data_IF_243123294721
#
_entry.id   IF_243123294721
#
_cell.length_a   1.000
_cell.length_b   1.000
_cell.length_c   1.000
_cell.angle_alpha   90.00
_cell.angle_beta   90.00
_cell.angle_gamma   90.00
#
_symmetry.space_group_name_H-M   'P 1'
#
loop_
_entity.id
_entity.type
_entity.pdbx_description
1 polymer ?
#
# COMPACT_ATOMS: atom_id res chain seq x y z
N UNK A 1 7.57 8.90 15.75
CA UNK A 1 7.44 8.19 16.84
C UNK A 1 6.81 6.80 17.24
N UNK A 2 5.59 6.98 16.24
CA UNK A 2 4.46 5.61 16.42
C UNK A 2 5.10 4.85 15.89
N UNK A 3 6.17 4.26 14.49
CA UNK A 3 6.25 3.36 13.54
C UNK A 3 7.47 3.15 14.09
N UNK A 4 8.82 3.60 14.92
CA UNK A 4 9.43 3.04 15.83
C UNK A 4 8.95 1.93 16.96
N UNK A 5 7.97 2.44 17.61
CA UNK A 5 6.74 2.12 18.43
C UNK A 5 6.34 0.64 18.12
N UNK A 6 5.65 0.94 16.60
CA UNK A 6 5.25 -0.55 16.21
C UNK A 6 6.36 -1.47 16.02
N UNK A 7 7.20 -1.19 15.75
CA UNK A 7 8.54 -1.92 15.52
C UNK A 7 8.89 -2.67 16.80
N UNK A 8 8.93 -2.04 17.48
CA UNK A 8 9.30 -2.63 18.86
C UNK A 8 8.01 -3.43 19.61
N UNK A 9 6.73 -3.31 19.19
CA UNK A 9 5.81 -4.27 19.33
C UNK A 9 6.05 -5.62 18.74
N UNK A 10 6.39 -5.01 17.46
CA UNK A 10 6.38 -6.18 16.55
C UNK A 10 7.60 -7.51 16.82
N UNK A 11 8.74 -7.23 17.05
CA UNK A 11 9.39 -7.97 17.32
C UNK A 11 9.49 -8.47 18.96
N UNK A 12 8.76 -7.61 19.82
CA UNK A 12 8.34 -8.41 20.91
C UNK A 12 7.58 -9.33 21.10
N UNK A 13 6.62 -9.24 20.59
CA UNK A 13 5.56 -10.36 19.93
C UNK A 13 5.95 -11.60 19.23
N UNK A 14 6.84 -11.15 18.23
CA UNK A 14 7.59 -12.05 17.78
C UNK A 14 8.16 -13.24 18.37
N UNK A 15 8.90 -12.85 19.55
CA UNK A 15 9.91 -13.69 19.97
C UNK A 15 8.82 -14.67 20.61
N UNK A 16 7.67 -14.67 20.97
CA UNK A 16 6.60 -15.95 21.43
C UNK A 16 5.89 -16.70 20.07
N UNK A 17 5.95 -15.99 19.32
CA UNK A 17 4.73 -16.76 18.07
C UNK A 17 5.00 -16.10 17.25
N UNK A 18 4.89 -16.81 15.35
CA UNK A 18 4.67 -16.09 14.35
C UNK A 18 3.37 -15.11 14.14
N UNK A 19 3.84 -13.97 13.77
CA UNK A 19 2.48 -12.58 13.61
C UNK A 19 2.30 -12.89 12.12
N UNK A 20 1.17 -12.03 12.05
CA UNK A 20 0.97 -11.44 11.06
C UNK A 20 0.17 -10.02 11.24
N UNK A 21 1.25 -9.22 10.32
CA UNK A 21 0.77 -7.30 10.82
C UNK A 21 0.02 -6.76 9.90
N UNK A 22 -1.15 -6.32 9.89
CA UNK A 22 -1.93 -5.26 8.80
C UNK A 22 -1.78 -4.12 8.95
N UNK A 23 -1.17 -3.80 7.92
CA UNK A 23 -0.40 -1.86 7.86
C UNK A 23 -1.52 -1.49 6.87
N UNK A 24 -2.12 0.29 7.64
CA UNK A 24 -3.12 1.06 6.77
C UNK A 24 -1.78 1.92 5.97
N UNK A 25 -2.39 2.95 5.63
CA UNK A 25 -1.53 4.08 5.03
C UNK A 25 -1.09 5.26 6.30
N UNK A 26 -0.39 5.67 5.92
CA UNK A 26 -0.05 6.78 7.01
C UNK A 26 -0.61 7.90 6.73
N UNK A 27 -0.71 8.38 8.60
CA UNK A 27 -1.79 9.44 8.50
C UNK A 27 -2.27 10.34 7.33
N UNK A 28 -3.15 10.84 7.03
CA UNK A 28 -3.43 12.14 6.26
C UNK A 28 -2.99 11.58 4.98
N UNK A 29 -2.43 10.34 4.53
CA UNK A 29 -1.98 9.53 2.96
C UNK A 29 -3.21 9.34 2.10
N UNK A 30 -3.86 8.70 2.66
CA UNK A 30 -5.49 8.90 1.71
C UNK A 30 -6.23 9.99 1.27
N UNK A 31 -6.64 10.78 2.46
CA UNK A 31 -7.04 12.48 1.98
C UNK A 31 -5.99 12.74 0.87
N UNK A 32 -4.84 12.99 1.14
CA UNK A 32 -4.30 13.34 -0.08
C UNK A 32 -4.11 13.10 -1.05
N UNK A 33 -4.45 11.45 -1.27
CA UNK A 33 -4.24 10.75 -2.56
C UNK A 33 -5.91 10.96 -3.33
N UNK A 34 -7.09 11.38 -2.22
CA UNK A 34 -7.84 11.21 -3.35
C UNK A 34 -7.77 13.29 -3.84
N UNK A 35 -7.21 13.84 -3.06
CA UNK A 35 -7.13 15.55 -3.11
C UNK A 35 -6.51 15.78 -4.60
N UNK A 36 -5.16 15.00 -4.77
CA UNK A 36 -4.35 15.32 -6.01
C UNK A 36 -5.44 14.84 -6.82
N UNK A 37 -6.09 13.41 -6.85
CA UNK A 37 -6.56 12.77 -7.92
C UNK A 37 -8.04 13.71 -8.30
N UNK A 38 -8.53 14.65 -7.30
CA UNK A 38 -9.54 15.82 -7.95
C UNK A 38 -8.88 16.69 -8.58
N UNK A 39 -7.91 17.24 -8.05
CA UNK A 39 -6.81 18.43 -8.88
C UNK A 39 -6.50 17.92 -10.48
N UNK A 40 -6.04 16.32 -10.73
CA UNK A 40 -5.96 16.00 -11.71
C UNK A 40 -7.13 15.42 -12.80
N UNK A 41 -8.32 15.45 -12.05
CA UNK A 41 -9.56 15.75 -12.72
C UNK A 41 -10.14 16.79 -13.35
N UNK A 42 -9.57 17.87 -12.64
CA UNK A 42 -10.13 19.22 -13.04
C UNK A 42 -8.97 19.99 -14.17
N UNK A 43 -7.83 19.14 -14.85
CA UNK A 43 -6.98 19.59 -15.27
C UNK A 43 -6.48 20.96 -14.70
N UNK A 44 -6.38 20.71 -13.47
CA UNK A 44 -5.20 21.82 -12.44
C UNK A 44 -3.93 20.97 -12.15
N UNK A 45 -2.94 21.66 -12.98
CA UNK A 45 -1.42 21.63 -12.71
C UNK A 45 -0.73 21.16 -11.65
N UNK A 46 -1.48 22.00 -10.55
CA UNK A 46 -1.11 21.91 -9.14
C UNK A 46 -1.38 20.35 -8.59
N UNK A 47 -1.70 19.19 -9.12
CA UNK A 47 -1.68 17.66 -8.66
C UNK A 47 -0.08 17.25 -8.89
N UNK A 48 0.69 17.97 -9.70
CA UNK A 48 2.39 17.71 -9.72
C UNK A 48 2.86 18.14 -8.37
N UNK A 49 2.76 19.77 -7.80
CA UNK A 49 3.32 19.78 -6.73
C UNK A 49 2.87 19.52 -5.16
N UNK A 50 1.39 18.56 -5.57
CA UNK A 50 0.88 17.62 -4.46
C UNK A 50 1.08 16.44 -4.29
N UNK A 51 1.53 15.68 -5.60
CA UNK A 51 2.23 14.68 -5.51
C UNK A 51 3.57 14.27 -5.57
N UNK A 52 4.34 15.42 -5.34
CA UNK A 52 5.82 15.41 -5.40
C UNK A 52 5.85 15.71 -3.45
N UNK A 53 4.84 16.61 -2.97
CA UNK A 53 4.93 16.47 -1.37
C UNK A 53 4.69 15.47 -1.11
N UNK A 54 4.12 14.50 -1.35
CA UNK A 54 3.87 12.88 -0.76
C UNK A 54 4.79 11.84 -1.17
N UNK A 55 6.02 12.36 -2.29
CA UNK A 55 6.82 11.83 -2.58
C UNK A 55 7.68 11.98 -1.48
N UNK A 56 8.12 13.16 -1.64
CA UNK A 56 9.31 13.78 -0.62
C UNK A 56 8.89 13.48 1.09
N UNK A 57 7.59 13.26 1.33
CA UNK A 57 7.11 12.90 2.89
C UNK A 57 7.52 11.33 2.97
N UNK A 58 7.62 10.40 1.93
CA UNK A 58 7.90 9.23 2.20
C UNK A 58 9.79 9.22 2.17
N UNK A 59 9.97 9.52 1.21
CA UNK A 59 11.75 9.89 1.61
C UNK A 59 12.36 10.09 2.31
N UNK A 60 11.58 11.16 3.11
CA UNK A 60 11.97 11.61 4.80
C UNK A 60 11.79 10.72 5.29
N UNK A 61 10.62 9.84 5.17
CA UNK A 61 10.46 9.11 6.81
C UNK A 61 10.83 7.68 6.44
N UNK A 62 11.82 7.13 5.45
CA UNK A 62 12.60 6.30 4.54
C UNK A 62 14.10 6.45 5.22
N UNK A 63 14.78 8.16 4.70
CA UNK A 63 15.91 8.41 5.30
C UNK A 63 15.86 8.32 6.69
N UNK A 64 14.77 8.63 7.75
CA UNK A 64 14.77 8.84 9.13
C UNK A 64 14.94 7.33 9.95
N UNK A 65 14.40 6.46 9.12
CA UNK A 65 14.30 5.08 9.88
C UNK A 65 14.70 4.15 9.37
N UNK A 66 15.64 4.39 8.16
CA UNK A 66 16.13 3.15 7.90
C UNK A 66 17.41 3.70 7.71
N UNK A 67 18.48 2.69 8.61
CA UNK A 67 19.95 3.78 9.01
C UNK A 67 20.51 2.74 7.63
N UNK A 68 20.47 1.53 7.79
CA UNK A 68 21.32 0.54 6.65
C UNK A 68 20.83 1.16 5.24
N UNK A 69 22.26 1.63 5.20
CA UNK A 69 22.42 1.81 3.61
C UNK A 69 21.85 1.39 2.05
N UNK A 70 21.98 0.20 2.44
CA UNK A 70 21.66 -0.81 1.49
C UNK A 70 20.24 -1.22 1.01
N UNK A 71 19.86 -1.40 2.79
CA UNK A 71 18.50 -1.67 2.31
C UNK A 71 17.50 -0.31 2.54
N UNK A 72 17.88 0.99 2.43
CA UNK A 72 17.66 2.36 2.20
C UNK A 72 17.20 2.56 0.99
N UNK A 73 18.57 1.97 -0.27
CA UNK A 73 18.72 1.78 -1.27
C UNK A 73 17.84 1.44 -2.13
N UNK A 74 17.50 -0.13 -2.10
CA UNK A 74 16.89 -1.14 -2.17
C UNK A 74 15.87 -0.71 -1.82
N UNK A 75 15.07 0.12 -0.68
CA UNK A 75 13.89 0.40 -0.53
C UNK A 75 13.26 1.87 -1.30
N UNK A 76 14.27 2.54 -2.03
CA UNK A 76 13.83 3.80 -2.46
C UNK A 76 13.24 2.99 -3.52
N UNK A 77 14.13 2.42 -4.42
CA UNK A 77 13.53 1.73 -5.53
C UNK A 77 12.68 1.05 -5.99
N UNK A 78 12.21 0.70 -4.56
CA UNK A 78 10.75 -0.10 -4.47
C UNK A 78 9.67 0.98 -4.62
N UNK A 79 9.91 2.13 -3.75
CA UNK A 79 8.60 2.82 -3.12
C UNK A 79 9.13 3.84 -4.21
N UNK A 80 10.00 4.26 -5.24
CA UNK A 80 9.74 5.24 -6.75
C UNK A 80 9.20 4.27 -7.55
N UNK A 81 9.26 2.73 -7.93
CA UNK A 81 8.42 2.45 -8.85
C UNK A 81 7.23 2.26 -7.99
N UNK A 82 6.90 2.26 -7.27
CA UNK A 82 5.39 2.37 -7.11
C UNK A 82 4.66 3.77 -6.77
N UNK A 83 5.77 4.89 -6.46
CA UNK A 83 5.22 6.27 -7.02
C UNK A 83 5.50 6.59 -8.58
N UNK A 84 5.98 6.11 -9.34
CA UNK A 84 5.75 5.85 -10.76
C UNK A 84 5.15 5.81 -11.16
N UNK A 85 4.35 4.53 -10.66
CA UNK A 85 2.88 4.17 -11.41
C UNK A 85 1.82 4.84 -10.89
N UNK A 86 2.12 5.40 -9.82
CA UNK A 86 1.06 6.44 -9.29
C UNK A 86 0.62 7.88 -10.09
N UNK A 87 1.92 8.39 -10.50
CA UNK A 87 2.09 9.38 -11.05
C UNK A 87 1.37 9.14 -12.43
N UNK A 88 2.00 8.04 -13.06
CA UNK A 88 1.08 7.43 -14.36
C UNK A 88 -0.06 7.51 -14.23
N UNK A 89 -1.06 7.32 -13.27
CA UNK A 89 -2.29 7.28 -13.26
C UNK A 89 -2.95 8.26 -12.51
N UNK A 90 -1.99 9.38 -12.01
CA UNK A 90 -2.58 10.84 -12.16
C UNK A 90 -2.65 11.51 -13.08
N UNK A 91 -1.17 11.12 -14.19
CA UNK A 91 -0.93 11.86 -15.62
C UNK A 91 -2.41 11.35 -16.36
N UNK A 92 -2.82 10.22 -16.51
CA UNK A 92 -4.22 10.01 -17.44
C UNK A 92 -4.50 10.38 -17.01
N UNK A 93 -5.14 10.44 -15.58
CA UNK A 93 -6.44 11.03 -15.16
C UNK A 93 -6.65 12.62 -15.55
N UNK A 94 -5.72 13.10 -15.62
CA UNK A 94 -4.98 14.74 -15.79
C UNK A 94 -5.51 14.92 -17.36
N UNK A 95 -5.00 14.14 -18.38
CA UNK A 95 -5.24 14.47 -19.77
C UNK A 95 -6.60 13.82 -20.24
N UNK A 96 -7.42 12.96 -19.64
CA UNK A 96 -8.39 12.50 -19.81
C UNK A 96 -9.89 13.13 -19.65
N UNK A 97 -9.57 13.90 -17.97
CA UNK A 97 -9.92 14.54 -17.72
C UNK A 97 -12.01 13.12 -17.05
N UNK A 98 -11.36 12.35 -16.70
CA UNK A 98 -12.27 11.02 -16.17
C UNK A 98 -11.63 10.77 -14.88
N UNK A 99 -12.63 10.09 -13.69
CA UNK A 99 -12.34 9.37 -12.69
C UNK A 99 -12.49 8.55 -12.63
N UNK A 100 -13.35 7.37 -12.83
CA UNK A 100 -13.69 6.17 -12.59
C UNK A 100 -13.16 5.84 -11.06
N UNK A 101 -14.59 5.10 -10.02
CA UNK A 101 -14.44 4.79 -9.23
C UNK A 101 -13.43 3.67 -8.75
N UNK A 102 -13.03 2.71 -10.51
CA UNK A 102 -12.17 1.82 -10.28
C UNK A 102 -10.49 2.72 -10.12
N UNK A 103 -10.72 3.67 -11.06
CA UNK A 103 -9.56 3.97 -11.30
C UNK A 103 -8.65 5.24 -9.50
N UNK A 104 -10.31 5.43 -9.07
CA UNK A 104 -9.95 6.35 -7.36
C UNK A 104 -9.42 4.63 -5.88
N UNK A 105 -10.05 3.94 -6.56
CA UNK A 105 -9.91 2.72 -5.22
C UNK A 105 -7.98 2.13 -6.00
N UNK A 106 -7.70 2.44 -7.22
CA UNK A 106 -6.66 1.89 -7.51
C UNK A 106 -5.58 3.12 -6.94
N UNK A 107 -5.92 4.25 -6.70
CA UNK A 107 -5.10 5.37 -6.30
C UNK A 107 -4.67 5.15 -4.83
N UNK A 108 -5.77 4.84 -4.46
CA UNK A 108 -5.94 5.04 -2.44
C UNK A 108 -5.25 3.94 -2.23
N UNK A 109 -5.04 2.73 -3.24
CA UNK A 109 -4.34 1.31 -2.20
C UNK A 109 -3.25 1.47 -2.68
N UNK A 110 -2.64 2.87 -3.21
CA UNK A 110 -0.88 2.79 -2.89
C UNK A 110 -0.53 3.56 -1.03
N UNK A 111 -1.96 3.98 -1.18
CA UNK A 111 -1.28 4.55 0.87
C UNK A 111 -0.90 3.13 1.39
N UNK A 112 -1.69 2.56 1.35
CA UNK A 112 -1.16 0.71 2.13
C UNK A 112 -0.23 0.12 1.67
N UNK A 113 0.21 -0.19 0.43
CA UNK A 113 1.03 -0.56 -0.47
C UNK A 113 2.09 -0.14 0.37
N UNK A 114 2.22 1.64 -0.40
CA UNK A 114 3.88 2.05 0.23
C UNK A 114 3.65 2.10 1.76
N UNK A 115 3.28 2.17 2.93
CA UNK A 115 3.19 2.11 4.30
C UNK A 115 3.52 0.97 4.77
N UNK A 116 3.18 -0.37 4.34
CA UNK A 116 3.24 -1.72 4.47
C UNK A 116 5.06 -2.50 3.96
N UNK A 117 4.76 -1.79 3.02
CA UNK A 117 6.35 -1.59 2.13
C UNK A 117 7.67 -0.93 3.21
N UNK A 118 7.07 -0.10 3.84
CA UNK A 118 8.03 0.88 4.39
C UNK A 118 8.23 0.15 6.09
N UNK A 119 7.07 -0.12 6.32
CA UNK A 119 6.94 -0.85 7.81
C UNK A 119 7.60 -2.37 7.81
N UNK A 120 7.71 -2.89 6.71
CA UNK A 120 8.05 -4.32 6.87
C UNK A 120 9.46 -4.80 6.27
N UNK A 121 10.25 -3.01 5.38
CA UNK A 121 11.61 -2.76 5.36
C UNK A 121 12.47 -2.30 6.86
N UNK A 122 11.55 -2.00 7.95
CA UNK A 122 11.94 -1.79 9.37
C UNK A 122 11.96 -2.30 10.44
N UNK A 123 10.86 -3.42 10.22
CA UNK A 123 11.07 -5.05 10.86
C UNK A 123 12.03 -6.08 10.28
N UNK A 124 12.96 -6.39 11.58
CA UNK A 124 13.75 -7.01 11.39
C UNK A 124 13.66 -8.48 10.59
N UNK A 125 13.39 -9.47 9.87
CA UNK A 125 13.51 -10.58 9.56
C UNK A 125 11.83 -10.59 9.08
N UNK A 126 10.82 -9.34 8.75
CA UNK A 126 9.84 -9.38 8.48
C UNK A 126 10.00 -9.79 6.93
N UNK A 127 8.53 -10.63 6.35
CA UNK A 127 8.65 -10.62 5.11
C UNK A 127 7.17 -9.70 4.61
N UNK A 128 7.22 -9.27 3.61
CA UNK A 128 5.77 -8.15 2.62
C UNK A 128 5.50 -9.10 1.84
N UNK A 129 4.05 -9.12 2.00
CA UNK A 129 3.39 -9.43 1.51
C UNK A 129 1.92 -8.92 0.29
N UNK A 130 1.61 -9.21 -0.41
CA UNK A 130 0.79 -7.79 -1.05
C UNK A 130 -0.99 -8.50 -0.91
N UNK A 131 -1.59 -8.34 0.01
CA UNK A 131 -2.69 -8.45 0.17
C UNK A 131 -4.02 -9.12 -1.15
N UNK A 132 -3.87 -8.08 -2.11
CA UNK A 132 -4.56 -8.33 -3.47
C UNK A 132 -4.24 -9.62 -3.72
N UNK A 133 -3.16 -10.09 -3.60
CA UNK A 133 -2.97 -11.14 -4.21
C UNK A 133 -3.65 -12.48 -3.72
N UNK A 134 -3.80 -12.62 -2.34
CA UNK A 134 -4.87 -13.27 -1.59
C UNK A 134 -5.97 -12.72 -0.96
N UNK A 135 -6.34 -11.33 -0.94
CA UNK A 135 -7.79 -11.02 -0.49
C UNK A 135 -8.71 -10.99 -1.71
N UNK A 136 -9.66 -11.57 -2.31
CA UNK A 136 -10.63 -11.48 -3.07
C UNK A 136 -11.82 -11.28 -3.15
N UNK A 137 -12.66 -9.96 -4.04
CA UNK A 137 -13.89 -9.67 -3.82
C UNK A 137 -14.77 -10.19 -5.07
N UNK A 138 -15.69 -9.81 -5.15
CA UNK A 138 -16.67 -9.61 -6.20
C UNK A 138 -17.80 -8.70 -6.39
N UNK A 139 -17.58 -8.60 -7.29
CA UNK A 139 -19.25 -7.49 -7.89
C UNK A 139 -20.66 -7.81 -7.18
N UNK A 140 -21.25 -7.62 -6.48
CA UNK A 140 -22.55 -8.15 -6.63
C UNK A 140 -23.68 -7.01 -5.93
N UNK A 141 -24.40 -6.61 -6.34
CA UNK A 141 -25.42 -5.55 -6.46
C UNK A 141 -25.01 -4.28 -6.09
N UNK A 142 -24.20 -3.54 -7.60
CA UNK A 142 -22.79 -2.72 -7.65
C UNK A 142 -21.83 -2.33 -6.17
N UNK A 143 -21.90 -3.35 -5.16
CA UNK A 143 -20.73 -3.12 -4.27
C UNK A 143 -19.81 -4.35 -4.19
N UNK A 144 -18.81 -4.05 -3.74
CA UNK A 144 -17.57 -5.20 -3.72
C UNK A 144 -17.82 -5.58 -2.30
N UNK A 145 -17.95 -7.23 -2.36
CA UNK A 145 -18.13 -8.18 -1.58
C UNK A 145 -17.01 -9.13 -1.62
N UNK A 146 -16.56 -9.71 -0.10
CA UNK A 146 -15.77 -10.90 0.18
C UNK A 146 -15.60 -11.96 -0.55
N UNK A 147 -15.10 -12.35 -1.84
CA UNK A 147 -15.26 -14.04 -2.12
C UNK A 147 -14.57 -14.60 -1.11
N UNK A 148 -15.55 -15.25 -0.20
CA UNK A 148 -15.18 -15.80 0.78
C UNK A 148 -14.56 -17.35 0.46
N UNK A 149 -14.82 -17.97 -0.18
CA UNK A 149 -14.22 -19.06 -0.61
C UNK A 149 -12.85 -19.51 -1.07
N UNK A 150 -12.57 -18.10 -2.31
CA UNK A 150 -11.59 -18.25 -2.85
C UNK A 150 -10.52 -17.52 -1.90
N UNK A 151 -10.72 -16.54 -1.08
CA UNK A 151 -9.64 -15.66 -0.27
C UNK A 151 -9.50 -17.19 0.74
N UNK A 152 -10.28 -17.83 1.35
CA UNK A 152 -9.49 -19.05 2.13
C UNK A 152 -8.87 -19.60 1.87
N UNK A 153 -8.73 -19.70 0.44
CA UNK A 153 -8.16 -20.84 -0.17
C UNK A 153 -6.97 -20.33 -0.66
N UNK A 154 -7.02 -19.42 -0.72
CA UNK A 154 -5.31 -18.19 -1.34
C UNK A 154 -4.71 -17.97 0.08
N UNK A 155 -5.56 -17.69 0.75
CA UNK A 155 -4.84 -17.17 2.47
C UNK A 155 -3.84 -18.49 2.93
N UNK A 156 -4.99 -19.56 2.84
CA UNK A 156 -4.11 -20.90 3.24
C UNK A 156 -2.90 -21.23 2.05
N UNK A 157 -3.33 -21.01 1.19
CA UNK A 157 -2.05 -21.08 0.35
C UNK A 157 -0.91 -20.36 0.73
N UNK A 158 -1.36 -19.07 0.89
CA UNK A 158 -0.33 -17.95 0.83
C UNK A 158 0.55 -17.81 2.24
N UNK A 159 -0.25 -18.62 3.32
CA UNK A 159 0.46 -18.63 4.76
C UNK A 159 0.75 -19.69 4.88
N UNK A 160 0.82 -21.17 4.20
CA UNK A 160 1.64 -22.51 4.19
C UNK A 160 2.47 -22.65 4.76
N UNK A 161 3.45 -21.59 4.34
CA UNK A 161 4.69 -21.10 4.93
C UNK A 161 5.11 -20.16 5.66
N UNK A 162 4.28 -20.22 7.06
CA UNK A 162 4.32 -18.66 7.17
C UNK A 162 5.56 -18.46 7.84
N UNK A 163 6.30 -17.36 6.98
CA UNK A 163 7.50 -16.76 7.71
C UNK A 163 7.00 -16.03 9.42
N UNK A 164 8.16 -15.99 9.87
CA UNK A 164 8.28 -15.88 11.89
C UNK A 164 7.08 -14.35 11.91
N UNK A 165 7.39 -12.81 10.95
CA UNK A 165 6.85 -12.00 10.82
C UNK A 165 6.29 -11.56 9.52
N UNK A 166 4.77 -11.26 8.94
CA UNK A 166 4.64 -11.44 7.86
C UNK A 166 3.71 -10.04 7.93
N UNK A 167 4.25 -8.67 6.90
CA UNK A 167 3.35 -7.65 6.72
C UNK A 167 2.73 -7.38 5.75
N UNK A 168 1.02 -6.85 6.00
CA UNK A 168 0.41 -7.11 4.64
C UNK A 168 -0.13 -5.60 4.70
N UNK A 169 -0.96 -5.01 3.56
CA UNK A 169 -1.57 -3.99 3.26
C UNK A 169 -2.78 -4.21 3.63
N UNK A 170 -3.35 -2.94 4.87
CA UNK A 170 -4.78 -3.75 4.78
C UNK A 170 -5.52 -3.34 4.03
N UNK A 171 -7.35 -2.87 4.29
CA UNK A 171 -8.00 -2.11 3.55
C UNK A 171 -8.36 -2.69 2.14
N UNK A 172 -7.54 -3.26 1.14
CA UNK A 172 -7.19 -3.32 -0.09
C UNK A 172 -7.24 -4.67 -0.82
N UNK A 173 -7.96 -5.05 -1.78
CA UNK A 173 -8.22 -6.70 -2.16
C UNK A 173 -8.26 -6.38 -3.47
N UNK A 174 -8.72 -7.06 -4.48
CA UNK A 174 -8.47 -6.95 -5.75
C UNK A 174 -10.16 -8.03 -6.41
N UNK A 175 -10.92 -7.51 -7.08
CA UNK A 175 -11.70 -8.39 -7.50
C UNK A 175 -11.49 -9.63 -8.48
N UNK A 176 -12.33 -10.74 -8.33
CA UNK A 176 -11.50 -12.18 -9.10
C UNK A 176 -11.96 -12.18 -10.76
N UNK A 177 -12.82 -11.46 -10.97
CA UNK A 177 -12.98 -11.79 -12.49
C UNK A 177 -12.70 -10.65 -13.14
N UNK A 178 -12.05 -9.28 -12.44
CA UNK A 178 -11.43 -7.92 -13.63
C UNK A 178 -10.40 -8.11 -13.18
N UNK A 179 -9.82 -8.38 -11.72
CA UNK A 179 -8.52 -8.27 -11.36
C UNK A 179 -8.29 -6.53 -10.60
N UNK A 180 -9.22 -5.97 -10.49
CA UNK A 180 -9.08 -4.89 -10.05
C UNK A 180 -9.44 -4.64 -8.97
N UNK A 181 -8.52 -3.55 -8.43
CA UNK A 181 -8.19 -3.08 -6.92
C UNK A 181 -9.76 -2.99 -6.11
#
# INVERSE_FOLDING_TARGET
>A
KSILSLKNIVENEAKSQPIIVVVSALGGITDKLLATSQLALKGDESWKDEFQAMVERHHKMIDTIITNPRQREDLFNKVDALLEQLRSIYFGVFLIHDLSEKTQDAIVSYGERLSSLIVATLVKGAKWMDSREFIKTVQKNNKHVLEAELTNKLVRKAFADLAHITLVPGFISRDAATDEV
#
